data_IF_391017608461
#
_entry.id   IF_391017608461
#
_cell.length_a   1.000
_cell.length_b   1.000
_cell.length_c   1.000
_cell.angle_alpha   90.00
_cell.angle_beta   90.00
_cell.angle_gamma   90.00
#
_symmetry.space_group_name_H-M   'P 1'
#
loop_
_entity.id
_entity.type
_entity.pdbx_description
1 polymer ?
#
# COMPACT_ATOMS: atom_id res chain seq x y z
N UNK A 1 16.66 -9.14 22.25
CA UNK A 1 17.15 -8.42 22.80
C UNK A 1 17.23 -7.30 23.11
N UNK A 2 17.47 -6.58 23.64
CA UNK A 2 16.68 -5.06 24.48
C UNK A 2 16.85 -3.91 23.74
N UNK A 3 16.06 -3.33 22.79
CA UNK A 3 16.22 -2.53 22.00
C UNK A 3 16.37 -0.87 22.30
N UNK A 4 17.58 -0.47 21.46
CA UNK A 4 17.80 1.37 22.30
C UNK A 4 16.58 1.87 21.18
N UNK A 5 15.58 1.98 21.22
CA UNK A 5 14.87 2.65 20.34
C UNK A 5 15.56 4.25 20.41
N UNK A 6 15.97 4.65 21.93
CA UNK A 6 16.96 6.54 21.85
C UNK A 6 17.98 6.47 20.83
N UNK A 7 18.34 5.59 20.04
CA UNK A 7 19.49 5.83 19.53
C UNK A 7 19.11 5.98 17.75
N UNK A 8 19.44 6.76 16.36
CA UNK A 8 19.23 6.89 15.31
C UNK A 8 19.73 5.60 14.83
N UNK A 9 19.21 5.15 13.79
CA UNK A 9 20.20 3.76 13.37
C UNK A 9 19.75 3.84 11.86
N UNK A 10 20.77 3.02 10.58
CA UNK A 10 19.80 2.39 9.59
C UNK A 10 19.92 1.90 9.94
N UNK A 11 18.73 0.74 9.06
CA UNK A 11 18.41 -0.85 9.50
C UNK A 11 18.06 -1.26 7.85
N UNK A 12 18.04 -3.07 7.52
CA UNK A 12 17.98 -3.21 6.38
C UNK A 12 16.55 -4.06 6.52
N UNK A 13 16.17 -4.20 5.29
CA UNK A 13 14.74 -4.39 5.45
C UNK A 13 14.95 -5.20 3.95
N UNK A 14 14.64 -6.82 3.98
CA UNK A 14 14.48 -7.85 2.73
C UNK A 14 12.97 -7.23 2.48
N UNK A 15 13.35 -6.76 0.88
CA UNK A 15 12.09 -6.31 -0.14
C UNK A 15 11.48 -7.57 -0.71
N UNK A 16 10.11 -8.25 -0.29
CA UNK A 16 9.55 -9.69 -0.67
C UNK A 16 8.19 -9.23 -1.84
N UNK A 17 8.48 -7.93 -2.07
CA UNK A 17 7.48 -7.29 -2.98
C UNK A 17 7.65 -7.69 -4.47
N UNK A 18 8.97 -8.36 -4.54
CA UNK A 18 9.41 -9.08 -6.20
C UNK A 18 9.40 -10.40 -5.63
N UNK A 19 9.47 -11.00 -4.53
CA UNK A 19 9.74 -12.74 -4.47
C UNK A 19 9.07 -13.32 -4.95
N UNK A 20 9.47 -13.98 -6.56
CA UNK A 20 8.49 -14.71 -7.46
C UNK A 20 8.77 -16.24 -6.98
N UNK A 21 9.57 -16.46 -6.21
CA UNK A 21 10.23 -17.81 -5.56
C UNK A 21 10.29 -17.88 -4.80
N UNK A 22 9.72 -19.24 -3.52
CA UNK A 22 9.76 -19.18 -2.28
C UNK A 22 11.72 -19.99 -2.19
N UNK A 23 12.36 -20.19 -3.47
CA UNK A 23 13.26 -20.68 -3.21
C UNK A 23 14.93 -19.96 -3.18
N UNK A 24 15.24 -19.47 -1.91
CA UNK A 24 16.63 -18.79 -1.81
C UNK A 24 18.02 -18.63 -2.69
N UNK A 25 17.64 -19.04 -3.95
CA UNK A 25 18.90 -19.02 -4.53
C UNK A 25 19.39 -17.59 -5.28
N UNK A 26 17.97 -16.55 -4.99
CA UNK A 26 18.25 -15.48 -5.60
C UNK A 26 18.29 -13.94 -4.83
N UNK A 27 19.17 -13.00 -5.69
CA UNK A 27 19.50 -12.16 -4.97
C UNK A 27 18.56 -11.00 -3.63
N UNK A 28 18.47 -11.22 -2.43
CA UNK A 28 17.53 -10.73 -1.96
C UNK A 28 17.91 -9.45 -2.09
N UNK A 29 16.42 -8.45 -2.53
CA UNK A 29 16.69 -6.60 -2.44
C UNK A 29 16.78 -6.45 -0.79
N UNK A 30 18.07 -6.26 -0.56
CA UNK A 30 17.84 -5.89 0.99
C UNK A 30 18.18 -4.24 0.68
N UNK A 31 17.12 -3.12 1.31
CA UNK A 31 16.71 -1.76 1.02
C UNK A 31 17.34 -1.13 2.40
N UNK A 32 17.62 -0.06 2.37
CA UNK A 32 18.40 0.38 3.33
C UNK A 32 17.21 1.56 3.89
N UNK A 33 17.12 1.80 4.86
CA UNK A 33 16.30 2.74 5.74
C UNK A 33 16.33 3.51 6.82
N UNK A 34 16.25 4.52 6.80
CA UNK A 34 16.47 5.82 8.49
C UNK A 34 15.75 4.97 9.63
N UNK A 35 16.00 5.29 10.68
CA UNK A 35 15.01 5.21 11.61
C UNK A 35 15.82 6.69 12.88
N UNK A 36 14.85 7.27 13.30
CA UNK A 36 15.39 8.15 14.57
C UNK A 36 14.38 8.38 15.31
N UNK A 37 14.88 8.30 16.90
CA UNK A 37 13.05 8.94 17.30
C UNK A 37 13.43 10.26 17.79
N UNK A 38 12.29 10.80 18.17
CA UNK A 38 12.40 12.30 18.78
C UNK A 38 11.59 12.40 20.18
N UNK A 39 11.47 13.65 20.76
CA UNK A 39 11.10 13.56 21.40
C UNK A 39 10.33 15.27 21.64
N UNK A 40 8.98 15.04 22.14
CA UNK A 40 8.40 16.47 22.06
C UNK A 40 8.90 17.81 22.81
N UNK A 41 9.41 17.08 23.89
CA UNK A 41 9.99 17.82 24.72
C UNK A 41 11.32 19.01 23.51
N UNK A 42 11.97 18.42 23.22
CA UNK A 42 13.23 19.07 22.18
C UNK A 42 12.57 19.94 20.94
N UNK A 43 11.40 19.81 20.42
CA UNK A 43 10.40 20.14 19.33
C UNK A 43 8.97 20.18 19.68
N UNK A 44 8.35 20.83 20.33
CA UNK A 44 6.64 20.33 20.71
C UNK A 44 6.07 20.53 19.17
N UNK A 45 4.85 19.35 18.98
CA UNK A 45 4.07 19.57 17.71
C UNK A 45 5.05 19.14 16.01
N UNK A 46 6.41 18.32 16.68
CA UNK A 46 7.52 17.88 15.23
C UNK A 46 6.80 17.64 14.32
N UNK A 47 6.08 16.76 14.21
CA UNK A 47 4.69 15.33 13.51
C UNK A 47 4.09 16.37 12.52
N UNK A 48 2.83 17.48 13.81
CA UNK A 48 1.89 18.12 12.72
C UNK A 48 2.87 19.21 12.04
N UNK A 49 4.14 20.08 12.39
CA UNK A 49 4.54 20.82 11.52
C UNK A 49 5.44 20.41 10.28
N UNK A 50 5.76 19.16 9.90
CA UNK A 50 6.50 18.22 9.03
C UNK A 50 4.56 18.27 8.58
N UNK A 51 3.67 17.52 8.83
CA UNK A 51 2.67 16.87 7.90
C UNK A 51 2.20 18.21 7.16
N UNK A 52 1.95 19.68 7.41
CA UNK A 52 1.58 20.79 7.17
C UNK A 52 2.77 21.62 6.57
N UNK A 53 3.92 21.29 6.43
CA UNK A 53 4.92 21.84 5.36
C UNK A 53 4.52 20.72 3.97
N UNK A 54 4.52 19.48 4.48
CA UNK A 54 4.45 18.83 3.12
C UNK A 54 2.76 18.60 1.75
N UNK A 55 2.01 19.03 3.40
CA UNK A 55 0.74 19.28 3.09
C UNK A 55 1.12 20.82 1.63
N UNK A 56 1.68 21.88 2.53
CA UNK A 56 1.69 22.86 1.79
C UNK A 56 2.44 22.93 0.65
N UNK A 57 3.39 22.62 0.94
CA UNK A 57 4.69 22.70 0.07
C UNK A 57 5.02 21.28 -0.86
N UNK A 58 4.65 20.23 -0.53
CA UNK A 58 4.71 19.09 -1.34
C UNK A 58 5.84 18.26 -0.62
N UNK A 59 6.59 18.65 -0.37
CA UNK A 59 7.88 18.35 0.58
C UNK A 59 8.71 19.17 1.44
N UNK A 60 9.39 18.82 2.36
CA UNK A 60 10.32 19.32 3.37
C UNK A 60 11.54 18.78 3.32
N UNK A 61 12.15 19.41 3.77
CA UNK A 61 14.13 18.88 4.13
C UNK A 61 14.26 19.15 5.50
N UNK A 62 14.58 17.58 5.77
CA UNK A 62 14.64 17.38 7.18
C UNK A 62 16.11 16.54 7.51
N UNK A 63 16.60 17.46 8.54
CA UNK A 63 18.26 17.29 8.88
C UNK A 63 18.11 15.44 9.85
N UNK A 64 19.79 14.71 9.18
CA UNK A 64 19.93 14.30 10.12
C UNK A 64 20.38 14.08 11.59
N UNK A 65 19.95 13.31 12.74
CA UNK A 65 20.22 13.84 13.64
C UNK A 65 19.80 12.80 14.67
N UNK A 66 21.00 12.70 15.84
CA UNK A 66 21.02 12.24 17.15
C UNK A 66 19.97 12.95 18.39
N UNK A 67 19.84 11.91 19.00
CA UNK A 67 19.09 12.25 20.15
C UNK A 67 19.78 13.95 20.52
N UNK A 68 18.42 15.02 21.73
CA UNK A 68 18.42 16.37 21.73
C UNK A 68 19.34 16.95 20.83
N UNK A 69 19.14 17.00 19.16
CA UNK A 69 19.16 17.95 17.76
C UNK A 69 20.64 17.82 17.76
N UNK A 70 21.59 16.94 17.97
CA UNK A 70 22.76 17.11 17.65
C UNK A 70 22.80 16.11 16.40
N UNK A 71 24.26 16.72 15.36
CA UNK A 71 23.82 15.91 13.90
C UNK A 71 24.37 14.66 14.11
N UNK A 72 23.62 14.26 13.39
CA UNK A 72 24.14 12.10 13.12
C UNK A 72 25.13 12.23 12.04
N UNK A 73 26.36 11.70 12.00
CA UNK A 73 27.14 11.46 11.46
C UNK A 73 26.72 9.75 10.78
N UNK A 74 26.29 9.85 9.48
CA UNK A 74 25.77 8.67 8.90
C UNK A 74 27.40 8.20 8.33
N UNK A 75 27.49 7.31 8.33
CA UNK A 75 28.90 6.42 7.43
C UNK A 75 28.40 6.78 5.62
N UNK A 76 29.52 6.76 5.11
CA UNK A 76 29.03 7.70 3.55
C UNK A 76 29.00 6.79 2.73
N UNK A 77 29.53 5.47 3.34
CA UNK A 77 29.35 4.06 2.52
C UNK A 77 27.74 4.04 2.06
N UNK A 78 27.35 4.07 3.52
CA UNK A 78 25.72 4.10 3.94
C UNK A 78 25.01 4.95 3.26
N UNK A 79 25.19 6.08 2.57
CA UNK A 79 24.53 7.14 2.37
C UNK A 79 24.58 6.98 0.86
N UNK A 80 25.91 6.43 0.17
CA UNK A 80 25.94 6.22 -1.23
C UNK A 80 24.97 5.19 -1.55
N UNK A 81 24.98 3.86 -0.73
CA UNK A 81 24.27 2.68 -1.21
C UNK A 81 22.90 3.12 -1.36
N UNK A 82 22.26 4.07 -0.28
CA UNK A 82 21.03 4.87 -0.16
C UNK A 82 20.70 5.36 -0.96
N UNK A 83 21.57 6.06 -1.44
CA UNK A 83 21.44 7.31 -2.81
C UNK A 83 21.51 6.53 -3.98
N UNK A 84 21.98 5.46 -4.61
CA UNK A 84 21.35 4.20 -5.51
C UNK A 84 20.63 3.81 -5.55
N UNK A 85 20.00 3.34 -4.26
CA UNK A 85 18.33 3.15 -4.17
C UNK A 85 17.62 3.81 -4.56
N UNK A 86 17.41 5.27 -3.89
CA UNK A 86 16.93 6.29 -4.51
C UNK A 86 16.43 6.19 -5.64
N UNK A 87 17.97 6.37 -6.92
CA UNK A 87 18.04 6.14 -8.00
C UNK A 87 17.74 5.33 -8.91
N UNK A 88 17.44 4.01 -8.46
CA UNK A 88 16.77 2.68 -8.87
C UNK A 88 15.03 2.89 -8.40
N UNK A 89 14.68 3.98 -7.48
CA UNK A 89 13.23 4.41 -7.34
C UNK A 89 12.87 3.61 -6.52
N UNK A 90 13.76 2.50 -5.65
CA UNK A 90 13.41 1.86 -4.49
C UNK A 90 12.77 2.43 -3.43
N UNK A 91 11.47 1.95 -3.08
CA UNK A 91 10.81 2.79 -1.37
C UNK A 91 11.63 2.75 -0.43
N UNK A 92 12.24 3.56 -0.09
CA UNK A 92 13.37 4.22 1.05
C UNK A 92 12.11 5.31 2.14
N UNK A 93 12.70 4.48 3.76
CA UNK A 93 11.77 5.28 4.38
C UNK A 93 12.61 5.91 5.77
N UNK A 94 11.62 6.76 5.92
CA UNK A 94 12.28 7.39 7.52
C UNK A 94 11.57 6.99 8.47
N UNK A 95 11.76 6.18 9.42
CA UNK A 95 10.55 5.84 10.54
C UNK A 95 11.27 6.59 11.51
N UNK A 96 9.79 7.30 12.13
CA UNK A 96 10.30 8.27 13.46
C UNK A 96 8.96 8.09 14.67
N UNK A 97 9.90 7.40 16.10
CA UNK A 97 8.86 7.24 17.05
C UNK A 97 9.47 8.33 17.88
N UNK A 98 8.26 8.62 18.73
CA UNK A 98 8.67 8.92 20.64
C UNK A 98 7.87 7.88 21.57
N UNK A 99 7.88 6.47 21.37
CA UNK A 99 7.25 5.76 21.55
C UNK A 99 5.78 5.73 22.51
N UNK A 100 5.02 6.60 21.48
CA UNK A 100 3.51 7.03 21.74
C UNK A 100 3.19 7.27 20.09
N UNK A 101 3.63 7.03 19.20
CA UNK A 101 3.22 6.96 17.98
C UNK A 101 4.43 6.69 17.02
N UNK A 102 4.25 5.79 15.14
CA UNK A 102 5.40 5.70 14.77
C UNK A 102 4.82 6.38 13.20
N UNK A 103 5.92 6.85 12.91
CA UNK A 103 5.50 7.80 11.64
C UNK A 103 7.00 7.29 10.61
N UNK A 104 6.05 6.69 9.33
CA UNK A 104 6.68 6.58 8.32
C UNK A 104 6.79 7.35 6.81
N UNK A 105 7.83 8.20 6.62
CA UNK A 105 8.04 8.86 6.13
C UNK A 105 8.46 8.54 4.78
N UNK A 106 8.21 9.36 3.40
CA UNK A 106 8.96 8.54 2.15
C UNK A 106 10.18 9.38 1.97
N UNK A 107 11.23 9.08 2.20
CA UNK A 107 12.51 9.59 1.69
C UNK A 107 12.63 9.71 -0.02
N UNK A 108 12.67 10.79 -0.29
CA UNK A 108 12.85 11.18 -2.04
C UNK A 108 14.14 11.69 -2.40
N UNK A 109 15.07 12.26 -1.64
CA UNK A 109 16.38 12.46 -1.94
C UNK A 109 17.29 12.37 -0.95
N UNK A 110 18.68 12.69 -1.09
CA UNK A 110 19.32 12.65 0.32
C UNK A 110 20.46 14.24 -0.17
N UNK A 111 19.86 15.31 0.25
CA UNK A 111 21.25 16.47 -0.15
C UNK A 111 21.87 16.92 0.97
N UNK A 112 23.06 17.71 0.30
CA UNK A 112 24.32 18.24 1.22
C UNK A 112 23.73 19.31 1.52
N UNK A 113 24.19 20.18 2.78
CA UNK A 113 23.54 21.32 3.20
C UNK A 113 23.98 22.75 2.13
N UNK A 114 25.46 22.35 1.75
CA UNK A 114 25.14 23.65 0.89
C UNK A 114 24.29 23.50 -0.60
N UNK A 115 23.32 22.34 -1.17
CA UNK A 115 22.68 22.12 -1.71
C UNK A 115 21.27 22.41 -1.78
N UNK A 116 20.92 22.79 -0.55
CA UNK A 116 19.84 23.91 0.01
C UNK A 116 19.91 25.14 0.29
N UNK A 117 21.07 25.93 -0.53
CA UNK A 117 21.57 27.53 -0.38
C UNK A 117 20.45 28.33 -1.26
N UNK A 118 19.82 27.31 -1.97
CA UNK A 118 18.76 27.93 -3.02
C UNK A 118 17.99 28.10 -2.60
N UNK A 119 17.33 27.00 -1.36
CA UNK A 119 16.00 27.05 -0.55
C UNK A 119 15.48 27.23 0.23
N UNK A 120 15.52 27.89 0.88
CA UNK A 120 15.55 28.29 2.14
C UNK A 120 13.92 28.24 3.18
N UNK A 121 13.18 28.50 2.29
CA UNK A 121 12.10 28.41 2.80
C UNK A 121 11.41 26.78 2.98
N UNK A 122 11.96 26.27 2.10
CA UNK A 122 11.83 24.65 2.37
C UNK A 122 12.30 23.68 3.33
N UNK A 123 13.03 24.26 3.92
CA UNK A 123 14.13 23.75 4.74
C UNK A 123 13.64 23.69 5.94
N UNK A 124 12.65 22.39 6.53
CA UNK A 124 12.12 22.37 7.87
C UNK A 124 13.46 21.58 8.91
N UNK A 125 13.89 23.01 9.91
CA UNK A 125 14.97 22.74 11.11
C UNK A 125 14.36 23.17 11.97
N UNK A 126 14.03 21.69 12.85
CA UNK A 126 13.43 21.75 14.30
C UNK A 126 14.46 22.34 15.31
N UNK A 127 15.35 22.23 14.99
CA UNK A 127 16.17 22.56 16.48
C UNK A 127 16.61 24.14 16.73
N UNK A 128 17.15 24.58 17.47
CA UNK A 128 17.88 25.62 17.93
C UNK A 128 19.06 25.79 17.11
N UNK A 129 19.58 25.15 16.79
CA UNK A 129 21.08 24.88 17.12
C UNK A 129 21.43 25.31 15.16
N UNK A 130 22.71 25.77 15.20
CA UNK A 130 22.63 26.11 13.80
C UNK A 130 22.79 25.23 12.54
N UNK A 131 22.17 25.48 11.47
CA UNK A 131 22.18 24.78 10.48
C UNK A 131 22.94 24.16 9.76
N UNK A 132 23.96 25.34 9.57
CA UNK A 132 25.35 24.24 9.20
C UNK A 132 26.05 23.58 9.90
N UNK A 133 25.55 23.45 11.13
CA UNK A 133 26.25 21.76 11.61
C UNK A 133 25.60 20.81 11.27
N UNK A 134 24.49 20.37 10.07
CA UNK A 134 24.17 19.38 9.57
C UNK A 134 24.11 19.19 8.11
N UNK A 135 25.12 18.17 8.05
CA UNK A 135 25.80 18.11 6.45
C UNK A 135 25.14 17.30 5.97
N UNK A 136 23.79 16.21 6.00
CA UNK A 136 23.31 15.60 5.46
C UNK A 136 21.58 16.04 5.91
N UNK A 137 20.56 16.19 4.63
CA UNK A 137 19.41 16.23 4.90
C UNK A 137 18.32 15.13 4.03
N UNK A 138 17.24 14.80 4.68
CA UNK A 138 16.80 13.88 3.66
C UNK A 138 15.32 15.19 3.07
N UNK A 139 15.28 14.76 2.17
CA UNK A 139 14.32 15.24 1.26
C UNK A 139 12.77 14.26 1.60
N UNK A 140 11.67 14.83 2.18
CA UNK A 140 10.98 14.05 2.53
C UNK A 140 9.67 15.04 1.83
N UNK A 141 8.55 13.99 0.82
CA UNK A 141 7.45 14.76 0.45
C UNK A 141 6.09 13.38 0.87
N UNK A 142 5.73 12.33 1.52
CA UNK A 142 4.81 12.13 1.99
C UNK A 142 5.21 11.28 3.58
N UNK A 143 3.96 11.15 4.02
CA UNK A 143 4.16 10.55 5.39
C UNK A 143 3.05 9.89 6.10
N UNK A 144 3.10 8.29 6.11
CA UNK A 144 2.15 7.67 6.53
C UNK A 144 2.37 7.15 8.32
N UNK A 145 1.03 7.20 9.05
CA UNK A 145 1.13 6.97 10.13
C UNK A 145 0.91 5.71 10.59
N UNK A 146 1.65 4.13 11.11
CA UNK A 146 1.60 3.22 10.95
C UNK A 146 0.90 2.67 12.29
N UNK A 147 1.33 3.81 13.53
CA UNK A 147 0.54 3.47 14.60
C UNK A 147 0.38 4.32 15.70
N UNK A 148 -0.62 4.28 16.19
CA UNK A 148 -0.76 5.48 17.45
C UNK A 148 -0.99 4.76 18.98
N UNK A 149 -0.15 5.09 19.83
CA UNK A 149 -0.77 4.67 21.54
C UNK A 149 -1.87 5.41 21.48
N UNK A 150 -3.05 4.80 21.29
CA UNK A 150 -4.72 5.01 22.30
C UNK A 150 -5.08 4.89 23.15
N UNK A 151 -4.31 3.76 23.68
CA UNK A 151 -4.96 2.87 25.00
C UNK A 151 -3.54 3.27 25.93
N UNK A 152 -2.38 4.09 25.70
CA UNK A 152 -1.57 4.81 26.75
C UNK A 152 -0.44 3.11 27.25
N UNK A 153 -0.29 2.10 26.21
CA UNK A 153 -0.07 0.89 26.71
C UNK A 153 1.58 1.19 25.84
N UNK A 154 2.65 1.24 26.94
CA UNK A 154 3.88 2.05 25.59
C UNK A 154 4.31 0.47 25.30
N UNK A 155 4.16 -0.70 25.44
CA UNK A 155 5.01 -2.14 25.19
C UNK A 155 4.44 -2.80 23.73
N UNK A 156 2.70 -2.08 23.55
CA UNK A 156 2.52 -2.10 21.81
C UNK A 156 3.16 -1.35 20.82
N UNK A 157 3.81 -0.46 21.12
CA UNK A 157 4.01 0.72 20.19
C UNK A 157 5.61 -0.20 19.66
N UNK A 158 6.36 -0.44 20.82
CA UNK A 158 7.40 -1.20 20.41
C UNK A 158 7.64 -2.43 19.97
N UNK A 159 6.46 -3.29 20.47
CA UNK A 159 6.23 -4.53 19.84
C UNK A 159 6.04 -4.67 18.41
N UNK A 160 4.87 -3.18 17.80
CA UNK A 160 4.58 -3.10 16.54
C UNK A 160 6.01 -2.60 15.79
N UNK A 161 6.85 -1.39 16.28
CA UNK A 161 7.69 -1.37 15.55
C UNK A 161 8.92 -2.04 15.47
N UNK A 162 9.36 -3.35 16.62
CA UNK A 162 10.06 -4.05 16.30
C UNK A 162 9.86 -5.61 15.27
N UNK A 163 8.41 -5.48 15.39
CA UNK A 163 7.55 -6.33 14.15
C UNK A 163 7.87 -5.41 12.85
N UNK A 164 7.80 -4.36 12.58
CA UNK A 164 7.68 -3.70 11.57
C UNK A 164 9.75 -3.48 10.98
N UNK A 165 10.18 -3.02 11.76
CA UNK A 165 11.48 -3.31 11.44
C UNK A 165 12.33 -4.48 11.03
N UNK A 166 11.90 -5.35 11.90
CA UNK A 166 12.43 -6.72 11.63
C UNK A 166 12.17 -7.58 10.58
N UNK A 167 10.83 -6.98 10.33
CA UNK A 167 9.68 -8.27 9.70
C UNK A 167 10.33 -7.54 7.90
N UNK A 168 10.18 -8.70 6.89
CA UNK A 168 10.43 -8.54 5.37
C UNK A 168 9.46 -7.64 4.89
N UNK A 169 9.69 -6.59 4.11
CA UNK A 169 8.42 -5.76 3.72
C UNK A 169 7.59 -6.55 2.22
N UNK A 170 7.04 -6.43 2.85
CA UNK A 170 5.90 -7.15 1.71
C UNK A 170 5.06 -6.50 0.36
N UNK A 171 5.40 -4.85 1.00
CA UNK A 171 4.45 -4.45 0.25
C UNK A 171 4.66 -3.21 0.81
N UNK A 172 4.54 -2.25 -1.03
CA UNK A 172 4.60 -0.94 -0.55
C UNK A 172 3.94 0.08 0.17
N UNK A 173 4.61 0.94 0.90
CA UNK A 173 3.71 2.35 1.60
C UNK A 173 3.04 3.14 0.84
N UNK A 174 4.27 3.61 0.30
CA UNK A 174 4.30 4.31 -0.63
C UNK A 174 4.28 4.15 -2.41
N UNK A 175 3.42 4.84 -2.94
CA UNK A 175 3.87 4.75 -4.34
C UNK A 175 4.78 5.10 -4.87
N UNK A 176 6.34 3.98 -5.22
CA UNK A 176 7.72 4.16 -6.03
C UNK A 176 7.89 5.07 -6.64
N UNK A 177 8.57 6.09 -6.62
CA UNK A 177 8.82 7.32 -7.41
C UNK A 177 9.59 7.30 -9.26
N UNK A 178 8.36 6.06 -9.68
CA UNK A 178 9.09 6.15 -10.90
C UNK A 178 9.61 7.67 -11.59
N UNK A 179 10.57 7.57 -12.24
CA UNK A 179 11.00 8.82 -14.04
C UNK A 179 10.02 7.67 -14.69
N UNK A 180 9.29 8.67 -15.39
CA UNK A 180 8.44 8.19 -16.60
C UNK A 180 9.85 7.58 -17.87
N UNK A 181 9.38 6.99 -18.40
CA UNK A 181 9.76 6.37 -20.06
C UNK A 181 9.32 7.53 -20.44
N UNK A 182 10.28 8.60 -20.89
CA UNK A 182 9.63 9.25 -21.55
C UNK A 182 11.06 9.15 -23.13
N UNK A 183 10.24 8.95 -24.14
CA UNK A 183 11.56 8.56 -25.22
C UNK A 183 12.18 10.06 -25.74
N UNK A 184 11.54 11.15 -24.86
CA UNK A 184 12.13 12.54 -25.43
C UNK A 184 12.79 13.29 -24.42
N UNK A 185 14.08 13.53 -23.80
CA UNK A 185 14.57 14.50 -23.20
C UNK A 185 13.69 15.67 -22.91
N UNK A 186 13.85 15.95 -21.64
CA UNK A 186 13.35 17.49 -21.43
C UNK A 186 11.95 17.82 -20.63
N UNK A 187 11.17 16.55 -20.47
CA UNK A 187 9.91 17.05 -19.54
C UNK A 187 9.78 16.49 -18.40
N UNK A 188 10.45 17.01 -17.50
CA UNK A 188 10.26 16.71 -16.15
C UNK A 188 8.36 16.82 -16.03
N UNK A 189 7.83 15.54 -16.05
CA UNK A 189 6.03 15.22 -15.31
C UNK A 189 6.64 15.26 -14.41
N UNK A 190 5.35 16.97 -13.70
CA UNK A 190 5.23 17.10 -12.53
C UNK A 190 5.27 16.01 -11.56
N UNK A 191 5.59 15.93 -10.09
CA UNK A 191 5.70 15.01 -9.13
C UNK A 191 4.06 15.72 -8.55
N UNK A 192 3.40 16.58 -8.60
CA UNK A 192 2.18 16.54 -8.25
C UNK A 192 0.87 16.11 -8.49
N UNK A 193 0.74 14.95 -8.88
CA UNK A 193 -0.46 13.94 -9.64
C UNK A 193 -0.20 12.90 -8.71
N UNK A 194 0.80 12.52 -8.06
CA UNK A 194 1.03 11.45 -7.37
C UNK A 194 -0.52 11.72 -5.76
N UNK A 195 -0.94 10.22 -5.86
CA UNK A 195 -1.88 10.11 -4.82
C UNK A 195 -1.32 9.97 -3.35
N UNK A 196 -0.89 10.93 -2.41
CA UNK A 196 0.09 10.95 -1.29
C UNK A 196 -0.70 10.87 0.18
N UNK A 197 -0.68 9.87 0.63
CA UNK A 197 -0.56 10.07 2.28
C UNK A 197 -1.41 11.20 2.93
N UNK A 198 -0.26 12.01 2.90
CA UNK A 198 -0.75 13.33 3.27
C UNK A 198 -2.16 14.16 2.80
N UNK A 199 -2.32 14.05 1.50
CA UNK A 199 -3.51 14.40 0.66
C UNK A 199 -4.70 13.42 1.00
N UNK A 200 -4.46 12.34 1.33
CA UNK A 200 -5.30 11.73 2.05
C UNK A 200 -5.97 12.24 3.55
N UNK A 201 -7.15 12.89 3.10
CA UNK A 201 -7.93 13.52 4.39
C UNK A 201 -8.12 11.97 5.85
N UNK A 202 -7.16 11.37 6.01
CA UNK A 202 -7.29 9.99 6.58
C UNK A 202 -6.66 11.02 8.00
N UNK A 203 -8.04 10.41 8.67
CA UNK A 203 -8.13 11.19 10.17
C UNK A 203 -7.94 10.00 11.27
N UNK A 204 -6.49 9.68 12.28
CA UNK A 204 -6.73 9.00 12.87
C UNK A 204 -7.46 9.09 14.27
N UNK A 205 -9.09 9.21 14.39
CA UNK A 205 -9.41 9.37 15.39
C UNK A 205 -9.54 7.96 16.31
N UNK A 206 -9.91 8.07 17.30
CA UNK A 206 -10.47 7.21 18.07
C UNK A 206 -11.08 5.97 17.25
N UNK A 207 -12.50 6.35 16.77
CA UNK A 207 -13.14 5.58 15.83
C UNK A 207 -12.28 4.84 14.51
N UNK A 208 -11.63 5.48 14.05
CA UNK A 208 -11.03 4.94 12.97
C UNK A 208 -9.91 3.69 13.90
N UNK A 209 -9.60 3.79 14.81
CA UNK A 209 -8.85 3.02 15.34
C UNK A 209 -9.52 1.81 15.95
N UNK A 210 -10.11 2.29 16.19
CA UNK A 210 -11.38 0.96 16.84
C UNK A 210 -12.24 0.46 15.62
N UNK A 211 -12.71 0.51 14.85
CA UNK A 211 -12.70 0.04 13.73
C UNK A 211 -11.83 -0.61 13.17
N UNK A 212 -10.45 -0.13 13.03
CA UNK A 212 -9.10 -0.68 12.19
C UNK A 212 -8.66 -2.65 13.30
N UNK A 213 -9.29 -2.12 15.05
CA UNK A 213 -9.17 -3.33 15.61
C UNK A 213 -10.16 -4.10 15.36
N UNK A 214 -11.39 -3.85 15.42
CA UNK A 214 -12.55 -4.75 14.70
C UNK A 214 -12.55 -5.66 13.77
N UNK A 215 -12.17 -4.73 12.74
CA UNK A 215 -11.74 -5.45 11.40
C UNK A 215 -10.55 -6.29 11.24
N UNK A 216 -9.27 -6.18 11.95
CA UNK A 216 -8.70 -6.92 11.90
C UNK A 216 -8.55 -7.79 13.33
N UNK A 217 -9.71 -8.06 13.85
CA UNK A 217 -9.75 -8.93 15.14
C UNK A 217 -10.54 -9.95 14.79
N UNK A 218 -12.09 -9.26 14.34
CA UNK A 218 -12.62 -9.97 14.18
C UNK A 218 -13.66 -10.48 12.51
N UNK A 219 -13.05 -9.63 11.82
CA UNK A 219 -13.32 -10.08 10.33
C UNK A 219 -12.03 -10.55 9.72
N UNK A 220 -10.87 -9.92 9.35
CA UNK A 220 -9.81 -10.60 8.83
C UNK A 220 -8.52 -11.34 9.58
N UNK A 221 -8.56 -11.17 10.70
CA UNK A 221 -7.73 -11.87 11.65
C UNK A 221 -6.48 -11.60 10.90
N UNK A 222 -5.44 -13.00 11.14
CA UNK A 222 -3.78 -12.94 10.55
C UNK A 222 -4.15 -12.31 8.75
N UNK A 223 -5.53 -12.77 8.15
CA UNK A 223 -5.26 -12.18 7.10
C UNK A 223 -5.17 -10.85 6.90
N UNK A 224 -5.45 -9.92 7.68
CA UNK A 224 -5.21 -8.29 7.59
C UNK A 224 -4.11 -7.62 7.73
N UNK A 225 -2.66 -7.84 7.97
CA UNK A 225 -1.25 -8.10 6.60
C UNK A 225 -0.88 -8.04 5.87
N UNK A 226 -1.97 -8.70 5.20
CA UNK A 226 -1.38 -9.13 3.52
C UNK A 226 -2.93 -8.06 2.83
N UNK A 227 -3.47 -7.36 3.42
CA UNK A 227 -4.42 -6.76 2.38
C UNK A 227 -3.20 -5.37 2.88
N UNK A 228 -2.99 -4.34 1.43
CA UNK A 228 -2.56 -3.34 1.34
C UNK A 228 -2.61 -2.24 2.45
N UNK A 229 -1.67 -1.45 2.59
CA UNK A 229 -2.77 -0.44 3.63
C UNK A 229 -3.94 1.03 3.07
N UNK A 230 -3.53 0.59 1.37
CA UNK A 230 -4.43 1.28 1.33
C UNK A 230 -5.75 0.75 1.38
N UNK A 231 -5.99 -0.28 0.76
CA UNK A 231 -7.04 -1.28 1.67
C UNK A 231 -7.98 -0.89 2.59
N UNK A 232 -6.33 -1.20 3.50
CA UNK A 232 -7.15 -1.29 4.71
C UNK A 232 -7.27 0.07 5.14
N UNK A 233 -7.03 1.10 5.18
CA UNK A 233 -7.67 2.53 5.35
C UNK A 233 -9.12 3.00 4.39
N UNK A 234 -9.01 2.04 3.12
CA UNK A 234 -10.38 2.33 2.49
C UNK A 234 -11.66 1.70 3.01
N UNK A 235 -11.21 0.21 3.61
CA UNK A 235 -12.42 -0.51 4.01
C UNK A 235 -12.67 -0.07 5.85
N UNK A 236 -11.63 0.56 6.65
CA UNK A 236 -11.88 1.34 7.72
C UNK A 236 -13.03 2.72 7.60
N UNK A 237 -12.33 3.23 6.38
CA UNK A 237 -13.49 4.50 5.99
C UNK A 237 -14.76 3.73 5.72
N UNK A 238 -14.97 2.69 5.18
CA UNK A 238 -16.02 1.86 4.23
C UNK A 238 -16.75 1.69 5.73
N UNK A 239 -16.13 1.29 7.17
CA UNK A 239 -17.29 0.98 8.24
C UNK A 239 -17.27 2.00 9.05
N UNK A 240 -16.88 3.25 9.27
CA UNK A 240 -16.94 4.50 9.41
C UNK A 240 -18.33 5.03 8.96
N UNK A 241 -18.33 5.27 7.60
CA UNK A 241 -19.39 5.48 6.79
C UNK A 241 -20.77 4.80 6.79
N UNK A 242 -20.78 3.51 6.88
CA UNK A 242 -21.59 2.94 7.71
C UNK A 242 -21.98 3.05 8.75
N UNK A 243 -21.24 2.83 9.80
CA UNK A 243 -21.77 2.88 10.82
C UNK A 243 -22.69 4.62 11.18
N UNK A 244 -22.30 5.65 10.78
CA UNK A 244 -22.55 7.19 10.47
C UNK A 244 -23.80 6.95 10.03
N UNK A 245 -24.01 6.01 9.16
CA UNK A 245 -25.29 5.72 8.20
C UNK A 245 -26.38 5.36 9.38
N UNK A 246 -25.91 4.92 10.11
CA UNK A 246 -27.07 4.20 11.07
C UNK A 246 -27.97 4.95 12.06
N UNK A 247 -27.13 6.52 11.89
CA UNK A 247 -27.55 7.84 12.77
C UNK A 247 -28.84 8.62 12.16
N UNK A 248 -28.64 8.27 10.53
CA UNK A 248 -29.65 9.06 9.88
C UNK A 248 -30.52 8.29 8.97
N UNK A 249 -31.34 8.79 8.65
CA UNK A 249 -32.91 8.14 7.39
C UNK A 249 -32.49 8.74 5.81
N UNK A 250 -33.86 8.24 5.37
CA UNK A 250 -34.06 8.51 4.10
C UNK A 250 -32.96 8.81 2.93
N UNK A 251 -32.77 10.02 2.63
CA UNK A 251 -31.39 10.36 1.56
C UNK A 251 -30.25 10.46 2.36
N UNK A 252 -30.19 10.83 3.58
CA UNK A 252 -28.99 11.01 4.21
C UNK A 252 -28.35 9.69 4.84
N UNK A 253 -29.14 9.00 4.96
CA UNK A 253 -28.71 7.16 5.07
C UNK A 253 -28.24 7.06 4.14
N UNK A 254 -28.84 6.90 2.34
CA UNK A 254 -28.34 6.62 1.43
C UNK A 254 -27.24 7.07 1.18
N UNK A 255 -27.03 8.76 1.43
CA UNK A 255 -25.50 9.29 0.88
C UNK A 255 -24.59 8.57 1.58
N UNK A 256 -24.59 8.16 3.13
CA UNK A 256 -23.41 7.27 3.84
C UNK A 256 -23.33 5.55 3.05
N UNK A 257 -24.70 4.90 3.25
CA UNK A 257 -24.55 3.63 2.69
C UNK A 257 -23.52 3.78 1.10
N UNK A 258 -24.04 5.00 0.48
CA UNK A 258 -23.08 4.74 -0.88
C UNK A 258 -21.78 5.30 -1.04
N UNK A 259 -21.24 6.38 -0.03
CA UNK A 259 -20.28 6.48 0.31
C UNK A 259 -19.45 5.75 0.85
N UNK A 260 -20.04 4.71 2.34
CA UNK A 260 -19.64 3.41 2.39
C UNK A 260 -19.18 2.56 1.15
N UNK A 261 -20.01 2.46 0.51
CA UNK A 261 -19.67 1.09 -0.63
C UNK A 261 -18.83 1.83 -1.91
N UNK A 262 -18.53 3.33 -1.77
CA UNK A 262 -17.61 3.68 -2.86
C UNK A 262 -16.03 3.55 -2.42
N UNK A 263 -16.50 3.57 -0.69
CA UNK A 263 -14.62 3.69 -0.24
C UNK A 263 -14.26 1.81 -0.55
N UNK A 264 -15.23 0.82 -0.35
CA UNK A 264 -15.49 -0.71 -0.49
C UNK A 264 -15.27 -1.23 -2.09
N UNK A 265 -15.80 -0.26 -3.23
CA UNK A 265 -14.92 -0.57 -4.16
C UNK A 265 -13.64 0.02 -4.44
N UNK A 266 -13.13 1.12 -4.00
CA UNK A 266 -11.87 1.63 -4.00
C UNK A 266 -10.75 0.50 -3.61
N UNK A 267 -11.25 -0.11 -2.04
CA UNK A 267 -10.44 -1.07 -1.43
C UNK A 267 -10.14 -2.46 -2.56
N UNK A 268 -11.32 -2.54 -3.52
CA UNK A 268 -11.32 -3.80 -4.47
C UNK A 268 -10.40 -3.72 -5.54
N UNK A 269 -10.60 -2.26 -6.17
CA UNK A 269 -9.36 -1.54 -7.05
C UNK A 269 -8.06 -1.70 -6.39
N UNK A 270 -7.50 -1.42 -5.25
CA UNK A 270 -6.44 -0.78 -4.52
C UNK A 270 -5.98 -3.04 -4.86
N UNK A 271 -6.74 -3.92 -4.68
CA UNK A 271 -6.26 -4.87 -3.86
C UNK A 271 -5.82 -5.95 -5.83
N UNK A 272 -7.12 -5.76 -6.19
CA UNK A 272 -6.92 -6.34 -7.63
C UNK A 272 -5.63 -5.57 -8.43
N UNK A 273 -5.18 -4.70 -8.33
CA UNK A 273 -4.02 -3.50 -8.77
C UNK A 273 -3.14 -4.76 -8.33
N UNK A 274 -2.72 -4.44 -6.97
CA UNK A 274 -1.69 -5.34 -6.37
C UNK A 274 -1.27 -6.63 -6.24
N UNK A 275 -2.00 -7.31 -6.55
CA UNK A 275 -2.34 -8.85 -7.15
C UNK A 275 -2.06 -8.95 -8.33
N UNK A 276 -2.62 -8.47 -9.14
CA UNK A 276 -2.76 -8.60 -10.48
C UNK A 276 -1.75 -7.79 -12.19
N UNK A 277 -1.93 -6.11 -11.52
CA UNK A 277 -1.32 -5.52 -12.46
C UNK A 277 -0.18 -4.87 -12.15
N UNK A 278 0.32 -4.47 -10.48
CA UNK A 278 1.14 -3.70 -10.32
C UNK A 278 2.74 -5.14 -10.55
N UNK A 279 2.83 -6.63 -10.20
CA UNK A 279 3.70 -6.99 -10.07
C UNK A 279 4.30 -7.41 -11.56
N UNK A 280 3.20 -7.27 -12.69
CA UNK A 280 3.70 -7.19 -13.92
C UNK A 280 4.17 -6.03 -14.18
N UNK A 281 3.57 -4.88 -14.04
CA UNK A 281 4.71 -3.54 -14.24
C UNK A 281 5.47 -3.26 -13.67
N UNK A 282 5.92 -3.73 -12.63
CA UNK A 282 7.46 -3.76 -11.84
C UNK A 282 8.23 -4.40 -12.18
N UNK A 283 7.38 -5.70 -12.64
CA UNK A 283 8.63 -6.87 -13.23
C UNK A 283 8.87 -6.32 -15.34
N UNK A 284 8.25 -5.87 -15.85
CA UNK A 284 8.60 -5.22 -17.03
C UNK A 284 9.51 -4.33 -16.78
N UNK A 285 9.30 -3.11 -16.26
CA UNK A 285 10.56 -1.74 -15.32
C UNK A 285 11.75 -2.60 -14.79
N UNK A 286 11.39 -3.38 -14.12
CA UNK A 286 13.22 -3.59 -13.28
C UNK A 286 13.83 -4.83 -14.08
N UNK A 287 13.25 -5.76 -14.88
CA UNK A 287 14.08 -6.45 -15.79
C UNK A 287 14.41 -6.22 -17.19
N UNK A 288 15.04 -5.87 -17.38
CA UNK A 288 16.03 -5.57 -18.60
C UNK A 288 15.16 -6.55 -20.21
N UNK A 289 15.98 -8.17 -19.98
CA UNK A 289 15.00 -8.90 -20.31
C UNK A 289 13.15 -8.70 -20.88
N UNK A 290 12.52 -8.67 -19.84
CA UNK A 290 11.03 -8.42 -20.33
C UNK A 290 10.89 -7.29 -20.93
N UNK A 291 11.44 -5.88 -20.38
CA UNK A 291 10.99 -4.95 -20.82
C UNK A 291 11.42 -5.12 -22.29
N UNK A 292 12.54 -4.93 -22.80
CA UNK A 292 12.80 -5.49 -24.18
C UNK A 292 11.96 -6.87 -25.00
N UNK A 293 11.03 -7.42 -24.20
CA UNK A 293 10.23 -8.37 -24.77
C UNK A 293 8.86 -7.53 -25.38
N UNK A 294 8.74 -7.03 -24.27
CA UNK A 294 7.81 -5.87 -24.15
C UNK A 294 7.93 -5.28 -25.38
N UNK A 295 8.51 -4.05 -25.65
CA UNK A 295 9.18 -3.56 -26.77
C UNK A 295 9.24 -4.37 -28.00
N UNK A 296 9.22 -5.59 -27.88
CA UNK A 296 9.17 -6.37 -29.22
C UNK A 296 7.91 -7.33 -29.53
N UNK A 297 6.96 -6.61 -28.78
CA UNK A 297 5.96 -7.40 -28.79
C UNK A 297 4.86 -6.60 -30.27
N UNK A 298 4.56 -7.66 -31.04
CA UNK A 298 3.92 -7.27 -32.44
C UNK A 298 2.53 -7.01 -31.99
N UNK A 299 1.89 -5.82 -32.80
CA UNK A 299 0.66 -5.36 -32.52
C UNK A 299 -0.28 -6.49 -33.16
N UNK A 300 -0.41 -7.22 -33.67
CA UNK A 300 -1.18 -8.49 -34.48
C UNK A 300 -1.43 -9.30 -34.01
N UNK A 301 -0.84 -9.33 -32.56
CA UNK A 301 -0.75 -10.79 -31.42
C UNK A 301 -1.76 -10.19 -29.82
N UNK A 302 -1.57 -9.19 -29.47
CA UNK A 302 -1.76 -8.76 -28.51
C UNK A 302 -3.32 -8.04 -28.52
N UNK A 303 -4.51 -8.17 -27.91
CA UNK A 303 -5.44 -7.49 -27.94
C UNK A 303 -5.01 -5.85 -27.56
N UNK A 304 -5.25 -4.72 -28.36
CA UNK A 304 -4.83 -3.30 -28.12
C UNK A 304 -5.33 -2.93 -27.75
N UNK A 305 -6.49 -3.18 -26.52
CA UNK A 305 -7.35 -2.38 -25.66
C UNK A 305 -6.23 -2.76 -24.02
N UNK A 306 -5.50 -4.07 -24.01
CA UNK A 306 -4.58 -4.75 -23.04
C UNK A 306 -3.35 -3.84 -22.86
N UNK A 307 -3.18 -3.73 -24.63
CA UNK A 307 -1.78 -3.14 -24.64
C UNK A 307 -1.61 -2.08 -24.18
N UNK A 308 -3.06 -1.14 -24.80
CA UNK A 308 -3.03 0.35 -24.32
C UNK A 308 -3.14 0.39 -22.73
N UNK A 309 -3.66 -0.24 -22.08
CA UNK A 309 -3.63 -0.10 -20.56
C UNK A 309 -2.60 -0.66 -19.75
N UNK A 310 -2.14 -1.34 -20.26
CA UNK A 310 -0.60 -1.92 -19.45
C UNK A 310 0.16 -0.85 -19.73
N UNK A 311 0.68 -0.37 -21.05
CA UNK A 311 1.35 0.88 -21.65
C UNK A 311 0.76 2.27 -20.63
N UNK A 312 -0.05 2.33 -20.37
CA UNK A 312 -1.07 3.73 -19.58
C UNK A 312 -0.40 3.55 -18.44
N UNK A 313 -0.26 2.53 -17.91
CA UNK A 313 0.40 1.43 -16.55
C UNK A 313 2.35 2.04 -16.56
N UNK A 314 2.61 1.59 -17.64
CA UNK A 314 4.18 1.50 -17.87
C UNK A 314 4.63 3.00 -17.77
N UNK A 315 4.00 3.71 -18.55
CA UNK A 315 4.24 5.29 -18.46
C UNK A 315 3.43 6.23 -18.01
N UNK A 316 3.11 5.80 -16.57
CA UNK A 316 2.56 6.92 -15.73
C UNK A 316 1.03 7.37 -15.98
N UNK A 317 0.85 7.43 -17.28
CA UNK A 317 -0.58 7.87 -17.57
C UNK A 317 -1.84 7.37 -16.76
N UNK A 318 -2.12 6.38 -16.41
CA UNK A 318 -2.77 5.82 -15.49
C UNK A 318 -2.00 5.37 -14.13
N UNK A 319 -2.28 5.50 -13.15
CA UNK A 319 -2.04 5.20 -11.58
C UNK A 319 -2.10 3.62 -11.47
N UNK A 320 -3.41 3.20 -11.45
CA UNK A 320 -4.06 1.97 -11.55
C UNK A 320 -5.28 1.86 -12.50
N UNK A 321 -5.69 0.43 -12.64
CA UNK A 321 -6.48 0.54 -13.23
C UNK A 321 -7.83 0.40 -12.32
N UNK A 322 -9.00 1.27 -12.67
CA UNK A 322 -10.07 1.82 -12.07
C UNK A 322 -11.63 1.53 -12.32
N UNK A 323 -11.56 0.10 -13.25
CA UNK A 323 -12.68 -0.19 -13.46
C UNK A 323 -12.86 -1.53 -13.34
N UNK A 324 -13.94 -2.02 -12.67
CA UNK A 324 -14.37 -3.64 -12.63
C UNK A 324 -14.58 -3.95 -14.16
N UNK A 325 -14.60 -3.48 -14.86
CA UNK A 325 -14.97 -3.61 -16.51
C UNK A 325 -13.41 -3.95 -16.99
N UNK A 326 -12.46 -2.74 -16.91
CA UNK A 326 -11.37 -3.03 -17.54
C UNK A 326 -10.66 -4.16 -16.66
N UNK A 327 -10.36 -4.45 -15.59
CA UNK A 327 -10.78 -5.65 -14.65
C UNK A 327 -10.69 -7.08 -15.62
N UNK A 328 -11.91 -7.08 -15.84
CA UNK A 328 -12.89 -8.15 -16.40
C UNK A 328 -11.99 -8.71 -17.93
N UNK A 329 -12.17 -7.55 -18.63
CA UNK A 329 -11.49 -7.18 -19.80
C UNK A 329 -10.18 -7.81 -20.06
N UNK A 330 -9.20 -7.42 -19.16
CA UNK A 330 -7.71 -7.50 -18.90
C UNK A 330 -7.87 -9.46 -18.77
N UNK A 331 -8.47 -9.67 -17.92
CA UNK A 331 -8.61 -11.29 -17.73
C UNK A 331 -8.82 -12.05 -18.67
N UNK A 332 -9.48 -11.94 -19.47
CA UNK A 332 -10.21 -12.84 -20.15
C UNK A 332 -9.06 -12.43 -21.69
N UNK A 333 -8.27 -11.74 -21.79
CA UNK A 333 -7.17 -11.57 -22.85
C UNK A 333 -5.67 -11.79 -22.24
N UNK A 334 -5.53 -11.78 -20.42
CA UNK A 334 -4.13 -12.13 -20.06
C UNK A 334 -3.51 -13.42 -20.49
N UNK A 335 -4.23 -14.36 -20.77
CA UNK A 335 -3.29 -15.24 -20.96
C UNK A 335 -2.75 -15.53 -22.58
N UNK A 336 -3.54 -14.83 -23.49
CA UNK A 336 -3.02 -14.84 -24.81
C UNK A 336 -2.22 -13.47 -24.74
N UNK A 337 -2.04 -12.71 -23.90
CA UNK A 337 -0.56 -11.44 -23.77
C UNK A 337 0.20 -12.33 -23.22
N UNK A 338 0.05 -12.34 -21.79
CA UNK A 338 1.36 -13.72 -21.46
C UNK A 338 2.12 -14.56 -21.99
N UNK A 339 1.15 -15.32 -22.96
CA UNK A 339 1.72 -16.10 -23.92
C UNK A 339 2.41 -15.54 -24.97
N UNK A 340 2.34 -14.41 -25.78
CA UNK A 340 3.05 -13.76 -26.45
C UNK A 340 4.04 -13.00 -26.05
N UNK A 341 3.93 -12.68 -24.64
CA UNK A 341 5.08 -11.86 -23.98
C UNK A 341 6.32 -13.22 -23.89
N UNK A 342 5.54 -14.32 -23.04
CA UNK A 342 6.66 -15.91 -22.65
C UNK A 342 7.35 -15.95 -24.05
N UNK A 343 6.63 -16.47 -25.97
CA UNK A 343 7.18 -16.24 -26.54
C UNK A 343 8.15 -15.71 -27.06
N UNK A 344 8.12 -14.41 -26.72
CA UNK A 344 9.01 -12.93 -27.19
C UNK A 344 10.49 -13.22 -26.21
N UNK A 345 10.17 -13.72 -24.52
CA UNK A 345 10.84 -13.81 -23.78
C UNK A 345 12.14 -15.21 -24.19
N UNK A 346 11.08 -16.06 -24.44
CA UNK A 346 11.93 -17.75 -25.01
C UNK A 346 13.16 -17.49 -25.49
N UNK A 347 13.41 -16.34 -26.40
CA UNK A 347 14.64 -16.32 -27.30
C UNK A 347 15.79 -15.79 -26.43
N UNK A 348 15.58 -15.33 -25.08
CA UNK A 348 16.59 -14.52 -24.39
C UNK A 348 16.98 -15.60 -23.59
N UNK A 349 17.11 -16.74 -23.54
CA UNK A 349 18.04 -17.86 -22.68
C UNK A 349 18.71 -17.77 -22.13
N UNK A 350 19.99 -17.00 -22.74
CA UNK A 350 21.10 -16.78 -22.27
C UNK A 350 21.71 -15.48 -21.41
N UNK A 351 20.01 -14.96 -20.74
CA UNK A 351 20.15 -14.06 -19.87
C UNK A 351 20.35 -14.25 -18.33
N UNK A 352 21.16 -13.77 -17.51
CA UNK A 352 21.11 -14.44 -16.41
C UNK A 352 19.74 -14.20 -15.24
N UNK A 353 18.75 -13.42 -15.56
CA UNK A 353 17.70 -13.15 -15.31
C UNK A 353 16.45 -14.11 -15.83
N UNK A 354 16.99 -15.28 -16.60
CA UNK A 354 15.90 -15.52 -17.75
C UNK A 354 14.66 -17.03 -16.67
N UNK A 355 15.39 -17.60 -16.29
CA UNK A 355 14.75 -18.13 -15.40
C UNK A 355 13.81 -17.40 -14.14
N UNK A 356 14.47 -16.73 -13.59
CA UNK A 356 13.53 -15.39 -12.87
C UNK A 356 12.23 -15.17 -13.53
N UNK A 357 12.41 -14.76 -14.83
CA UNK A 357 11.31 -13.95 -15.55
C UNK A 357 10.46 -14.96 -15.89
N UNK A 358 11.18 -16.01 -16.22
CA UNK A 358 10.01 -17.69 -16.67
C UNK A 358 9.28 -18.14 -15.47
N UNK A 359 9.66 -17.88 -14.64
CA UNK A 359 8.92 -18.32 -12.97
C UNK A 359 7.98 -17.45 -12.77
N UNK A 360 8.44 -16.31 -12.61
CA UNK A 360 7.20 -15.29 -12.58
C UNK A 360 6.42 -15.05 -13.34
N UNK A 361 6.33 -14.93 -14.94
CA UNK A 361 5.77 -15.30 -16.00
C UNK A 361 4.29 -16.04 -16.32
N UNK A 362 5.20 -17.84 -15.64
CA UNK A 362 4.34 -18.85 -15.10
C UNK A 362 3.08 -18.86 -13.94
N UNK A 363 3.93 -18.14 -12.74
CA UNK A 363 3.03 -17.41 -11.66
C UNK A 363 2.25 -16.67 -11.95
N UNK A 364 2.05 -15.78 -12.99
CA UNK A 364 1.36 -14.56 -13.37
C UNK A 364 0.34 -15.33 -14.20
N UNK A 365 0.31 -15.90 -14.85
CA UNK A 365 -0.70 -17.60 -15.88
C UNK A 365 -1.04 -17.94 -14.87
N UNK A 366 -0.53 -18.54 -13.81
CA UNK A 366 -1.55 -19.15 -12.84
C UNK A 366 -2.51 -18.67 -11.67
N UNK A 367 -1.93 -17.23 -11.49
CA UNK A 367 -3.17 -16.31 -10.86
C UNK A 367 -4.04 -15.99 -11.53
N UNK A 368 -3.67 -15.35 -13.12
CA UNK A 368 -5.27 -15.19 -13.71
C UNK A 368 -6.16 -16.23 -14.27
N UNK A 369 -5.60 -17.51 -14.23
CA UNK A 369 -6.43 -18.58 -14.28
C UNK A 369 -6.68 -18.91 -13.22
N UNK A 370 -6.39 -18.63 -11.83
CA UNK A 370 -6.98 -19.04 -10.75
C UNK A 370 -8.32 -18.20 -10.59
N UNK A 371 -8.11 -16.52 -10.96
CA UNK A 371 -9.31 -15.94 -10.86
C UNK A 371 -10.43 -16.22 -11.80
N UNK A 372 -9.99 -16.94 -12.71
CA UNK A 372 -11.39 -17.45 -13.86
C UNK A 372 -11.77 -18.29 -13.02
N UNK A 373 -11.36 -19.49 -12.15
CA UNK A 373 -11.80 -20.39 -11.85
C UNK A 373 -12.43 -20.66 -10.57
N UNK A 374 -11.80 -19.76 -9.44
CA UNK A 374 -12.21 -19.23 -8.00
C UNK A 374 -13.61 -18.78 -8.09
N UNK A 375 -14.81 -18.52 -9.01
CA UNK A 375 -15.50 -17.68 -8.76
C UNK A 375 -14.93 -16.28 -8.50
N UNK A 376 -14.81 -15.37 -8.67
CA UNK A 376 -13.96 -14.15 -8.04
C UNK A 376 -14.01 -13.18 -8.99
N UNK A 377 -14.48 -13.65 -10.87
CA UNK A 377 -14.97 -13.03 -11.51
C UNK A 377 -16.98 -12.71 -11.41
N UNK A 378 -17.15 -13.88 -10.75
CA UNK A 378 -19.13 -13.79 -10.54
C UNK A 378 -18.76 -13.02 -9.73
N UNK A 379 -18.58 -12.67 -8.38
CA UNK A 379 -18.57 -11.86 -7.44
C UNK A 379 -18.31 -10.45 -7.84
N UNK A 380 -17.10 -10.15 -8.47
CA UNK A 380 -17.09 -8.92 -9.44
C UNK A 380 -18.13 -8.11 -10.61
N UNK A 381 -18.61 -9.39 -10.98
CA UNK A 381 -19.85 -9.01 -11.10
C UNK A 381 -21.13 -8.78 -11.34
N UNK A 382 -21.24 -9.40 -9.97
CA UNK A 382 -22.30 -9.01 -9.03
C UNK A 382 -21.89 -7.90 -7.85
N UNK A 383 -20.59 -7.05 -7.96
CA UNK A 383 -20.48 -6.05 -7.32
C UNK A 383 -20.89 -4.95 -8.54
N UNK A 384 -20.58 -5.21 -9.38
CA UNK A 384 -21.22 -4.62 -10.65
C UNK A 384 -22.19 -4.33 -10.75
N UNK A 385 -23.14 -5.41 -10.68
CA UNK A 385 -24.73 -4.98 -10.82
C UNK A 385 -24.94 -4.52 -9.29
N UNK A 386 -24.36 -3.99 -8.53
CA UNK A 386 -24.55 -3.31 -7.11
C UNK A 386 -24.15 -1.90 -7.83
N UNK A 387 -23.31 -1.88 -8.25
CA UNK A 387 -23.00 -0.62 -8.51
C UNK A 387 -23.67 -0.10 -9.46
N UNK A 388 -23.91 -0.14 -10.38
CA UNK A 388 -24.72 -0.07 -11.56
C UNK A 388 -26.35 -0.25 -11.20
N UNK A 389 -26.83 -0.58 -9.90
CA UNK A 389 -28.18 -0.13 -9.37
C UNK A 389 -28.27 0.88 -8.88
N UNK A 390 -27.14 0.88 -7.68
CA UNK A 390 -26.75 1.94 -6.93
C UNK A 390 -26.58 3.63 -7.87
N UNK A 391 -25.88 3.69 -9.01
CA UNK A 391 -25.82 4.47 -9.88
C UNK A 391 -27.21 4.94 -10.37
N UNK A 392 -28.47 3.90 -10.69
CA UNK A 392 -29.68 4.77 -11.22
C UNK A 392 -30.36 4.93 -10.27
N UNK A 393 -30.21 4.23 -8.78
CA UNK A 393 -30.96 5.33 -7.93
C UNK A 393 -31.10 6.42 -7.24
N UNK A 394 -29.69 6.90 -7.47
CA UNK A 394 -28.83 8.03 -7.35
C UNK A 394 -29.69 9.13 -8.06
N UNK A 395 -29.69 9.09 -9.35
CA UNK A 395 -30.06 9.25 -10.42
C UNK A 395 -31.34 9.74 -10.05
N UNK A 396 -32.20 9.13 -9.78
CA UNK A 396 -33.75 9.31 -9.52
C UNK A 396 -34.04 9.23 -7.70
N UNK A 397 -33.46 10.06 -7.05
CA UNK A 397 -33.13 9.61 -5.57
C UNK A 397 -34.51 10.58 -5.01
N UNK A 398 -34.33 12.00 -5.17
CA UNK A 398 -35.30 12.85 -5.72
C UNK A 398 -36.69 12.69 -5.64
N UNK A 399 -36.80 11.76 -6.49
CA UNK A 399 -38.30 10.83 -6.80
C UNK A 399 -38.76 9.88 -6.09
N UNK A 400 -37.94 9.59 -5.53
CA UNK A 400 -38.40 8.00 -5.18
C UNK A 400 -39.20 8.06 -4.03
N UNK A 401 -40.59 7.49 -3.02
CA UNK A 401 -40.94 7.77 -2.05
C UNK A 401 -40.37 7.23 -0.21
N UNK A 402 -40.79 7.75 0.45
CA UNK A 402 -39.88 7.56 1.29
C UNK A 402 -39.76 6.13 1.55
N UNK A 403 -41.10 5.51 1.28
CA UNK A 403 -40.91 3.94 1.80
C UNK A 403 -40.20 3.34 0.52
N UNK A 404 -39.87 3.64 -0.14
CA UNK A 404 -39.02 2.72 -1.30
C UNK A 404 -37.60 2.92 -1.02
N UNK A 405 -37.64 4.10 -0.63
CA UNK A 405 -36.28 4.93 -0.35
C UNK A 405 -35.53 3.53 1.47
N UNK A 406 -36.42 3.57 2.52
CA UNK A 406 -36.12 2.91 3.16
C UNK A 406 -35.60 1.04 3.41
N UNK A 407 -36.92 0.53 2.32
CA UNK A 407 -36.33 -0.79 1.89
C UNK A 407 -34.97 -0.59 1.05
N UNK A 408 -34.99 0.28 -0.32
CA UNK A 408 -33.23 0.27 -0.58
C UNK A 408 -32.36 0.30 0.55
N UNK A 409 -32.25 1.45 1.09
CA UNK A 409 -31.54 1.56 2.59
C UNK A 409 -31.17 0.12 3.28
N UNK A 410 -32.35 -0.20 3.60
CA UNK A 410 -32.00 -2.14 4.45
C UNK A 410 -31.32 -2.74 3.44
N UNK A 411 -32.12 -2.93 2.30
CA UNK A 411 -31.21 -3.68 1.26
C UNK A 411 -29.62 -3.53 0.72
N UNK A 412 -29.53 -2.38 0.96
CA UNK A 412 -28.04 -1.83 0.93
C UNK A 412 -27.42 -2.01 2.11
N UNK A 413 -27.60 -1.61 3.10
CA UNK A 413 -27.12 -2.24 4.90
C UNK A 413 -27.27 -3.73 4.59
N UNK A 414 -28.14 -4.21 4.32
CA UNK A 414 -27.64 -5.88 4.16
C UNK A 414 -26.64 -6.92 3.12
N UNK A 415 -26.31 -6.18 2.24
CA UNK A 415 -25.59 -6.67 1.17
C UNK A 415 -24.07 -6.44 1.34
N UNK A 416 -24.02 -4.71 1.95
CA UNK A 416 -22.30 -4.38 2.73
C UNK A 416 -22.32 -5.64 3.64
N UNK A 417 -23.11 -5.31 4.23
CA UNK A 417 -22.88 -6.30 5.96
C UNK A 417 -22.49 -7.80 5.18
N UNK A 418 -22.91 -8.25 4.32
CA UNK A 418 -22.44 -9.77 4.01
C UNK A 418 -21.25 -9.99 3.07
N UNK A 419 -21.05 -8.81 2.37
CA UNK A 419 -19.30 -8.25 1.32
C UNK A 419 -18.45 -8.29 2.33
N UNK A 420 -18.82 -7.64 4.00
CA UNK A 420 -17.75 -7.52 4.54
C UNK A 420 -17.81 -8.37 6.06
N UNK A 421 -18.76 -9.43 5.62
CA UNK A 421 -18.60 -10.39 6.37
C UNK A 421 -17.03 -11.28 6.84
N UNK A 422 -16.68 -11.99 8.20
CA UNK A 422 -16.08 -12.66 8.14
C UNK A 422 -16.26 -14.02 7.19
N UNK A 423 -17.42 -14.14 6.52
CA UNK A 423 -17.69 -15.43 5.46
C UNK A 423 -16.68 -15.30 4.86
N UNK A 424 -15.47 -16.64 4.39
CA UNK A 424 -14.83 -16.32 3.17
C UNK A 424 -15.35 -17.15 1.69
N UNK A 425 -16.95 -17.40 2.06
CA UNK A 425 -17.66 -17.99 0.36
C UNK A 425 -18.32 -16.09 -0.07
N UNK A 426 -18.29 -15.00 1.22
CA UNK A 426 -19.15 -14.18 0.93
C UNK A 426 -17.91 -13.04 0.56
N UNK A 427 -17.13 -12.62 1.36
CA UNK A 427 -15.85 -11.33 1.53
C UNK A 427 -15.26 -11.92 0.47
N UNK A 428 -14.82 -11.09 -0.99
CA UNK A 428 -14.04 -11.39 -2.04
C UNK A 428 -12.48 -11.39 -1.49
N UNK A 429 -12.09 -10.35 -0.13
CA UNK A 429 -11.06 -10.11 0.23
C UNK A 429 -10.12 -11.52 0.44
N UNK A 430 -10.73 -12.21 1.25
CA UNK A 430 -10.16 -13.86 1.44
C UNK A 430 -9.92 -14.38 0.45
N UNK A 431 -9.76 -14.43 -0.78
CA UNK A 431 -9.91 -14.87 -2.19
C UNK A 431 -8.75 -14.09 -2.76
N UNK A 432 -8.77 -13.02 -2.75
CA UNK A 432 -7.92 -12.21 -3.39
C UNK A 432 -6.69 -12.15 -2.10
N UNK A 433 -6.17 -12.53 -1.17
CA UNK A 433 -5.40 -12.49 0.25
C UNK A 433 -4.40 -13.91 -0.54
N UNK A 434 -5.21 -14.82 -0.09
CA UNK A 434 -5.21 -16.54 -0.86
C UNK A 434 -4.02 -16.19 -1.91
N UNK A 435 -4.58 -15.90 -2.91
CA UNK A 435 -3.53 -15.55 -4.17
C UNK A 435 -2.72 -14.64 -4.00
N UNK A 436 -2.77 -13.92 -3.31
CA UNK A 436 -1.54 -12.86 -2.69
C UNK A 436 -0.30 -13.58 -2.43
N UNK A 437 -0.68 -14.31 -0.98
CA UNK A 437 0.16 -14.98 0.00
C UNK A 437 0.26 -16.56 -0.76
N UNK A 438 0.27 -16.97 -1.68
CA UNK A 438 0.24 -18.10 -2.51
C UNK A 438 0.11 -19.26 -1.41
N UNK A 439 -0.48 -18.91 -0.16
CA UNK A 439 -0.98 -19.90 0.74
C UNK A 439 -2.37 -20.01 1.22
N UNK A 440 -3.06 -21.32 1.57
CA UNK A 440 -4.84 -21.14 2.61
C UNK A 440 -4.59 -20.42 3.14
N UNK A 441 -5.61 -19.61 3.33
CA UNK A 441 -5.76 -18.20 4.45
C UNK A 441 -5.83 -19.36 5.84
N UNK A 442 -5.67 -19.93 6.27
CA UNK A 442 -6.14 -20.65 7.73
C UNK A 442 -7.29 -19.72 8.36
N UNK A 443 -8.42 -19.79 8.27
CA UNK A 443 -9.28 -19.45 9.38
C UNK A 443 -9.38 -20.63 10.44
N UNK A 444 -9.19 -20.14 11.69
CA UNK A 444 -9.00 -20.77 12.78
C UNK A 444 -10.39 -21.76 12.58
N UNK A 445 -10.52 -22.86 12.60
CA UNK A 445 -11.73 -23.21 12.63
C UNK A 445 -12.24 -23.25 14.00
N UNK A 446 -13.64 -23.59 14.44
CA UNK A 446 -13.91 -23.36 15.45
C UNK A 446 -12.85 -24.91 16.13
N UNK A 447 -12.78 -26.03 15.60
CA UNK A 447 -11.84 -26.87 15.97
C UNK A 447 -10.37 -26.28 16.46
N UNK A 448 -10.07 -25.42 15.78
CA UNK A 448 -8.76 -24.87 16.17
C UNK A 448 -9.08 -23.91 17.31
N UNK A 449 -9.38 -22.99 17.12
CA UNK A 449 -10.20 -22.25 18.36
C UNK A 449 -10.30 -23.16 19.56
N UNK A 450 -10.83 -24.61 19.73
CA UNK A 450 -11.11 -25.33 20.43
C UNK A 450 -9.56 -25.92 20.68
N UNK A 451 -8.56 -26.47 20.01
CA UNK A 451 -7.52 -26.54 19.87
C UNK A 451 -6.70 -25.51 20.80
N UNK A 452 -6.62 -24.49 20.51
CA UNK A 452 -6.02 -22.84 21.14
C UNK A 452 -6.43 -22.78 22.32
N UNK A 453 -7.54 -23.17 22.75
CA UNK A 453 -7.79 -22.91 24.24
C UNK A 453 -7.51 -24.08 25.29
N UNK A 454 -7.76 -25.12 24.30
CA UNK A 454 -6.68 -26.50 25.00
C UNK A 454 -5.66 -26.46 25.06
N UNK A 455 -4.62 -25.73 24.27
CA UNK A 455 -3.30 -25.13 24.78
C UNK A 455 -2.83 -23.65 25.61
N UNK A 456 -4.08 -23.37 25.83
CA UNK A 456 -3.44 -22.31 27.08
C UNK A 456 -3.44 -23.26 28.43
N UNK A 457 -2.20 -23.71 29.03
CA UNK A 457 -2.30 -24.86 30.04
C UNK A 457 -2.90 -23.57 30.91
N UNK A 458 -3.30 -23.58 31.64
CA UNK A 458 -3.31 -22.45 32.99
C UNK A 458 -2.57 -23.09 33.67
N UNK A 459 -1.20 -22.30 33.95
CA UNK A 459 -0.25 -22.15 34.92
C UNK A 459 -0.74 -22.01 36.45
N UNK A 460 -1.19 -23.30 36.74
CA UNK A 460 -1.61 -23.18 38.57
C UNK A 460 -0.38 -23.09 39.29
N UNK A 461 0.28 -22.03 39.34
CA UNK A 461 1.70 -21.67 40.09
C UNK A 461 2.10 -20.64 39.99
N UNK A 462 1.06 -19.87 41.17
CA UNK A 462 0.60 -18.63 42.00
C UNK A 462 1.35 -18.72 43.10
#
# INVERSE_FOLDING_TARGET
MSHYWHKPRIFERVSNIYTFSQNPLFKKNVDQHFFMPWNEVDEPELMFKLKAQIGDKKYAYFPLFKGHGRPWQVQEESLEQIKKQLESFRETHLIMTNLQSIHVFRVAAIVEYQELADDTTQCFHPFKSKKSKFTHWLKIDDMFVLEANHNNITGTIEDELEKFISSPQTQNIFIPSKKQLSDNYEDEINLADRERWVDTNRNLTYDYFVRSSELKDNIYQESWEYLSRKTQHELITSDLERYSGIFYRDIKKWRHLKHSFDHYLNALYNELNEVYMFPLINAITDYKCLKEAWFDLDDSLVNPRVKAMVRSLLIGERKQVDSLEDFLFYTKSAKSFLFTLKNRFTKKIHKEEFLLVENFLCRQESLVESLICHKIVHKIEAIMHINNWMNKMDQNIEKVSSQTLNNCNLKLSHLMSIMTSASYEDNIFFKLIEEKAARGVSKKSFEDEVKTLLSIDFDESA
#
